data_IF_813291357115
#
_entry.id   IF_813291357115
#
_cell.length_a   1.000
_cell.length_b   1.000
_cell.length_c   1.000
_cell.angle_alpha   90.00
_cell.angle_beta   90.00
_cell.angle_gamma   90.00
#
_symmetry.space_group_name_H-M   'P 1'
#
loop_
_entity.id
_entity.type
_entity.pdbx_description
1 polymer ?
#
# COMPACT_ATOMS: atom_id res chain seq x y z
N UNK A 1 17.24 -8.13 14.61
CA UNK A 1 16.08 -7.17 14.44
C UNK A 1 15.77 -7.31 13.46
N UNK A 2 13.77 -7.78 13.78
CA UNK A 2 13.15 -8.20 12.16
C UNK A 2 13.05 -6.96 11.58
N UNK A 3 13.56 -6.59 10.20
CA UNK A 3 13.29 -5.82 9.08
C UNK A 3 11.69 -5.63 9.23
N UNK A 4 11.24 -4.50 9.73
CA UNK A 4 9.37 -4.81 9.09
C UNK A 4 9.46 -4.32 7.79
N UNK A 5 8.82 -5.26 7.01
CA UNK A 5 8.19 -4.96 5.43
C UNK A 5 6.65 -4.76 5.73
N UNK A 6 6.19 -3.37 5.44
CA UNK A 6 5.08 -2.57 5.34
C UNK A 6 4.74 -3.91 4.26
N UNK A 7 3.40 -3.28 3.83
CA UNK A 7 2.53 -4.15 2.35
C UNK A 7 2.05 -3.20 2.01
N UNK A 8 2.15 -4.08 0.53
CA UNK A 8 1.19 -3.17 -0.60
C UNK A 8 -0.31 -2.86 0.01
N UNK A 9 -0.58 -1.65 0.12
CA UNK A 9 -2.34 -1.25 0.40
C UNK A 9 -2.31 -1.28 -1.16
N UNK A 10 -3.81 -1.05 -1.50
CA UNK A 10 -4.40 -1.35 -2.57
C UNK A 10 -3.92 0.42 -2.67
N UNK A 11 -3.05 0.59 -3.47
CA UNK A 11 -3.33 1.48 -4.70
C UNK A 11 -4.50 1.18 -5.75
N UNK A 12 -4.95 2.41 -5.66
CA UNK A 12 -6.94 2.32 -6.19
C UNK A 12 -6.56 1.60 -7.60
N UNK A 13 -6.99 0.65 -7.94
CA UNK A 13 -7.05 -0.18 -9.39
C UNK A 13 -7.24 0.46 -10.13
N UNK A 14 -6.10 1.34 -11.46
CA UNK A 14 -6.25 1.99 -12.70
C UNK A 14 -7.06 0.79 -13.39
N UNK A 15 -8.37 0.93 -13.49
CA UNK A 15 -8.57 -0.24 -14.44
C UNK A 15 -10.32 -0.35 -14.64
N UNK A 16 -11.05 0.91 -14.44
CA UNK A 16 -12.09 1.62 -14.56
C UNK A 16 -12.30 1.90 -16.71
N UNK A 17 -12.60 1.07 -17.08
CA UNK A 17 -13.33 1.50 -18.74
C UNK A 17 -13.69 2.52 -18.56
N UNK A 18 -13.57 3.45 -19.04
CA UNK A 18 -14.11 4.98 -19.62
C UNK A 18 -15.61 4.99 -19.46
N UNK A 19 -16.12 4.78 -18.63
CA UNK A 19 -17.29 4.72 -18.24
C UNK A 19 -18.01 6.09 -18.47
N UNK A 20 -18.59 7.18 -19.17
CA UNK A 20 -18.92 8.29 -19.20
C UNK A 20 -19.37 9.03 -17.94
N UNK A 21 -18.53 9.66 -17.19
CA UNK A 21 -18.24 10.22 -16.57
C UNK A 21 -19.78 10.90 -15.71
N UNK A 22 -20.38 10.15 -14.94
CA UNK A 22 -21.87 10.84 -14.03
C UNK A 22 -20.97 11.45 -13.22
N UNK A 23 -20.43 12.71 -13.26
CA UNK A 23 -19.79 13.38 -11.75
C UNK A 23 -20.58 13.43 -10.97
N UNK A 24 -21.34 12.79 -10.64
CA UNK A 24 -21.88 12.21 -8.96
C UNK A 24 -21.07 11.34 -8.21
N UNK A 25 -20.35 11.52 -7.45
CA UNK A 25 -19.31 10.92 -6.52
C UNK A 25 -20.86 8.98 -6.66
N UNK A 26 -20.27 7.93 -6.23
CA UNK A 26 -20.69 6.56 -6.07
C UNK A 26 -21.96 7.15 -4.72
N UNK A 27 -22.82 6.77 -4.53
CA UNK A 27 -23.71 7.06 -3.29
C UNK A 27 -23.68 5.94 -2.04
N UNK A 28 -22.78 4.77 -3.18
CA UNK A 28 -22.49 3.39 -2.07
C UNK A 28 -20.94 3.62 -1.59
N UNK A 29 -20.64 2.56 -0.88
CA UNK A 29 -19.31 2.03 -0.90
C UNK A 29 -18.81 1.33 -1.41
N UNK A 30 -17.25 2.00 -1.57
CA UNK A 30 -16.70 1.01 -2.13
C UNK A 30 -15.52 0.39 -1.37
N UNK A 31 -15.73 -1.03 -1.56
CA UNK A 31 -14.47 -1.95 -0.74
C UNK A 31 -13.56 -2.47 -1.12
N UNK A 32 -12.87 -2.73 -0.57
CA UNK A 32 -11.76 -3.42 -0.84
C UNK A 32 -11.02 -4.24 0.27
N UNK A 33 -10.55 -5.02 -0.04
CA UNK A 33 -9.76 -6.35 0.71
C UNK A 33 -8.16 -6.95 -0.21
N UNK A 34 -6.99 -6.69 0.65
CA UNK A 34 -5.77 -7.23 0.23
C UNK A 34 -5.74 -8.49 1.24
N UNK A 35 -4.70 -9.33 1.30
CA UNK A 35 -3.79 -10.46 1.75
C UNK A 35 -2.59 -10.26 0.68
N UNK A 36 -1.67 -9.58 1.58
CA UNK A 36 -0.17 -9.58 1.28
C UNK A 36 0.83 -11.02 1.81
N UNK A 37 1.16 -12.13 1.26
CA UNK A 37 2.16 -12.84 1.83
C UNK A 37 3.36 -12.72 1.73
N UNK A 38 4.01 -12.60 2.50
CA UNK A 38 5.67 -12.29 2.73
C UNK A 38 6.58 -13.38 3.22
N UNK A 39 7.10 -13.79 1.86
CA UNK A 39 7.75 -14.82 2.01
C UNK A 39 9.67 -14.31 1.80
N UNK A 40 9.96 -14.34 3.62
CA UNK A 40 11.05 -13.68 3.75
C UNK A 40 12.23 -15.28 4.02
N UNK A 41 13.54 -15.43 3.64
CA UNK A 41 13.85 -16.54 3.15
C UNK A 41 15.02 -16.48 4.83
N UNK A 42 15.18 -17.22 5.73
CA UNK A 42 15.66 -16.85 7.25
C UNK A 42 14.99 -16.76 8.00
N UNK A 43 13.70 -16.45 8.14
CA UNK A 43 12.78 -15.77 8.93
C UNK A 43 11.63 -16.64 8.55
N UNK A 44 10.58 -16.17 9.39
CA UNK A 44 9.27 -16.47 9.68
C UNK A 44 8.72 -15.94 8.44
N UNK A 45 8.03 -16.41 7.64
CA UNK A 45 6.68 -15.81 6.71
C UNK A 45 5.63 -15.63 7.25
N UNK A 46 5.14 -14.34 6.76
CA UNK A 46 3.79 -14.31 7.56
C UNK A 46 2.91 -13.23 6.23
N UNK A 47 1.44 -13.06 6.76
CA UNK A 47 0.30 -12.35 6.27
C UNK A 47 -0.11 -11.26 6.41
N UNK A 48 -0.05 -10.29 5.63
CA UNK A 48 -0.78 -8.92 6.05
C UNK A 48 -2.09 -8.71 5.36
N UNK A 49 -3.00 -9.03 6.11
CA UNK A 49 -4.55 -8.50 5.74
C UNK A 49 -4.19 -6.79 5.67
N UNK A 50 -5.17 -6.14 4.76
CA UNK A 50 -5.79 -5.17 4.35
C UNK A 50 -7.17 -4.75 4.22
N UNK A 51 -7.76 -4.20 5.10
CA UNK A 51 -9.22 -3.82 4.23
C UNK A 51 -9.61 -2.01 4.39
N UNK A 52 -9.74 -1.94 3.42
CA UNK A 52 -10.83 -0.68 3.19
C UNK A 52 -11.91 -0.42 2.32
N UNK A 53 -12.64 0.92 2.88
CA UNK A 53 -14.08 1.50 2.47
C UNK A 53 -14.22 2.30 2.32
N UNK A 54 -14.08 3.52 1.09
CA UNK A 54 -14.41 4.19 0.50
C UNK A 54 -15.48 5.22 0.40
N UNK A 55 -16.12 6.12 0.84
CA UNK A 55 -17.12 7.21 0.48
C UNK A 55 -17.02 8.26 0.12
N UNK A 56 -17.11 8.93 -1.09
CA UNK A 56 -17.30 10.32 -1.49
C UNK A 56 -15.44 10.46 -1.09
N UNK A 57 -16.02 11.19 -0.10
CA UNK A 57 -14.37 12.06 0.24
C UNK A 57 -13.76 11.70 1.66
N UNK A 58 -14.49 10.15 1.93
CA UNK A 58 -13.81 9.97 3.69
C UNK A 58 -13.09 8.77 2.99
N UNK A 59 -11.95 8.09 3.67
CA UNK A 59 -11.24 6.99 3.59
C UNK A 59 -11.30 6.19 5.21
N UNK A 60 -11.64 5.01 5.13
CA UNK A 60 -11.20 4.30 5.86
C UNK A 60 -10.80 2.76 6.18
N UNK A 61 -9.51 2.75 6.54
CA UNK A 61 -8.98 1.48 6.49
C UNK A 61 -8.53 1.01 8.03
N UNK A 62 -8.16 -0.53 7.43
CA UNK A 62 -8.17 -1.44 8.85
C UNK A 62 -6.96 -2.33 8.57
N UNK A 63 -5.65 -2.65 9.04
CA UNK A 63 -4.55 -3.30 8.53
C UNK A 63 -4.50 -4.41 9.82
N UNK A 64 -3.77 -5.31 9.49
CA UNK A 64 -3.10 -6.47 10.56
C UNK A 64 -1.58 -6.95 9.70
N UNK A 65 -0.91 -6.98 10.70
CA UNK A 65 0.34 -6.92 10.58
C UNK A 65 1.23 -6.44 9.42
N UNK A 66 0.92 -5.09 9.69
CA UNK A 66 1.48 -4.27 8.40
C UNK A 66 2.53 -2.78 9.00
N UNK A 67 2.30 -2.41 10.02
CA UNK A 67 3.05 -1.79 10.64
C UNK A 67 3.93 -2.43 11.36
N UNK A 68 3.38 -3.29 12.13
CA UNK A 68 4.56 -4.49 12.90
C UNK A 68 3.82 -5.73 12.69
N UNK A 69 4.55 -6.97 13.21
CA UNK A 69 3.62 -8.05 13.46
C UNK A 69 3.17 -8.29 14.81
N UNK A 70 2.13 -8.71 14.90
CA UNK A 70 0.76 -9.20 15.99
C UNK A 70 0.08 -7.47 16.21
N UNK A 71 0.20 -6.54 15.27
CA UNK A 71 -0.08 -5.35 15.35
C UNK A 71 -1.31 -4.49 14.57
N UNK A 72 -2.47 -4.14 14.76
CA UNK A 72 -3.98 -3.66 14.15
C UNK A 72 -3.21 -2.34 13.80
N UNK A 73 -3.83 -1.76 13.35
CA UNK A 73 -3.77 -0.44 12.91
C UNK A 73 -5.76 -0.27 12.25
N UNK A 74 -6.01 1.13 12.83
CA UNK A 74 -7.11 1.59 11.82
C UNK A 74 -7.15 2.96 11.54
N UNK A 75 -7.89 3.10 10.43
CA UNK A 75 -7.38 4.42 9.81
C UNK A 75 -8.60 5.18 9.27
N UNK A 76 -8.47 6.95 9.29
CA UNK A 76 -9.74 7.79 8.84
C UNK A 76 -8.44 8.75 7.88
N UNK A 77 -9.17 8.81 6.55
CA UNK A 77 -8.24 9.65 5.51
C UNK A 77 -9.60 10.75 4.80
N UNK A 78 -8.80 11.73 3.99
CA UNK A 78 -9.75 11.90 3.14
C UNK A 78 -9.08 11.90 1.82
N UNK A 79 -10.16 11.92 0.48
CA UNK A 79 -9.70 11.24 -0.91
C UNK A 79 -9.83 12.92 -1.18
N UNK A 80 -8.32 13.06 -1.93
CA UNK A 80 -8.69 14.46 -3.04
C UNK A 80 -8.09 13.86 -4.15
N UNK A 81 -9.05 14.31 -5.50
CA UNK A 81 -8.51 14.01 -6.25
C UNK A 81 -8.57 15.37 -7.88
N UNK A 82 -7.80 15.31 -8.41
CA UNK A 82 -7.58 16.36 -9.13
C UNK A 82 -6.85 16.49 -10.79
N UNK A 83 -7.23 17.22 -11.80
CA UNK A 83 -6.48 16.87 -13.16
C UNK A 83 -7.32 15.84 -14.02
N UNK A 84 -7.40 15.97 -15.03
CA UNK A 84 -8.08 14.92 -15.97
C UNK A 84 -7.36 13.96 -16.84
N UNK A 85 -6.32 14.54 -17.76
CA UNK A 85 -5.22 13.51 -18.63
C UNK A 85 -4.04 13.26 -17.95
N UNK A 86 -3.84 14.15 -16.73
CA UNK A 86 -2.78 13.31 -15.21
C UNK A 86 -3.64 13.48 -14.32
N UNK A 87 -3.98 12.71 -13.66
CA UNK A 87 -4.99 12.21 -12.82
C UNK A 87 -3.98 12.18 -11.72
N UNK A 88 -3.90 13.04 -10.62
CA UNK A 88 -3.82 13.05 -9.15
C UNK A 88 -4.66 12.27 -8.41
N UNK A 89 -4.34 11.78 -7.60
CA UNK A 89 -5.15 11.49 -6.15
C UNK A 89 -4.35 11.13 -5.11
N UNK A 90 -4.51 11.48 -4.02
CA UNK A 90 -4.21 12.34 -2.41
C UNK A 90 -4.98 11.36 -1.44
N UNK A 91 -4.75 10.67 -0.10
CA UNK A 91 -5.32 10.38 0.77
C UNK A 91 -4.59 10.89 1.76
N UNK A 92 -4.14 12.18 2.61
CA UNK A 92 -3.92 12.03 4.11
C UNK A 92 -4.91 11.46 4.91
N UNK A 93 -4.47 10.52 5.83
CA UNK A 93 -4.75 10.05 6.83
C UNK A 93 -4.49 10.02 8.33
N UNK A 94 -5.01 9.66 9.56
CA UNK A 94 -4.39 9.35 10.50
C UNK A 94 -4.69 7.71 11.09
N UNK A 95 -4.11 7.35 11.93
CA UNK A 95 -3.71 5.73 12.02
C UNK A 95 -4.07 5.69 13.65
N UNK A 96 -4.79 4.62 13.88
CA UNK A 96 -4.29 4.38 15.46
C UNK A 96 -3.52 3.15 15.69
N UNK A 97 -3.09 2.46 16.13
CA UNK A 97 -2.12 1.60 16.00
C UNK A 97 -1.96 0.74 17.59
N UNK A 98 -2.13 -0.78 17.35
CA UNK A 98 -2.33 -1.54 18.67
C UNK A 98 -2.21 -2.43 18.81
N UNK A 99 -1.59 -3.30 19.67
CA UNK A 99 -0.96 -4.77 19.67
C UNK A 99 0.64 -4.58 20.18
N UNK A 100 1.40 -5.06 19.12
CA UNK A 100 2.99 -4.90 19.57
C UNK A 100 3.68 -3.34 19.50
N UNK A 101 3.32 -3.05 18.31
CA UNK A 101 3.37 -1.40 18.46
C UNK A 101 1.94 -1.08 19.37
N UNK A 102 2.36 0.23 19.97
CA UNK A 102 0.87 0.93 20.17
C UNK A 102 1.25 2.56 19.53
N UNK A 103 0.52 3.04 19.45
CA UNK A 103 0.92 4.35 18.71
C UNK A 103 -0.53 5.45 17.77
N UNK A 104 0.08 6.22 17.57
CA UNK A 104 -1.04 7.06 16.57
C UNK A 104 0.17 7.54 15.34
N UNK A 105 -0.43 7.43 14.16
CA UNK A 105 0.49 7.37 12.89
C UNK A 105 -0.50 8.22 12.08
N UNK A 106 0.47 9.46 11.69
CA UNK A 106 0.00 9.87 10.23
C UNK A 106 0.34 9.28 9.02
N UNK A 107 -0.24 9.46 8.25
CA UNK A 107 -0.10 8.65 7.14
C UNK A 107 -0.69 9.39 5.82
N UNK A 108 -0.54 8.71 4.71
CA UNK A 108 -0.81 9.18 3.42
C UNK A 108 -0.67 8.16 2.29
N UNK A 109 -1.83 8.11 1.44
CA UNK A 109 -1.78 7.41 0.25
C UNK A 109 -1.99 8.58 -1.28
N UNK A 110 -1.42 8.31 -2.19
CA UNK A 110 -0.83 9.26 -3.36
C UNK A 110 -0.56 8.50 -4.49
N UNK A 111 -0.90 8.89 -5.42
CA UNK A 111 -0.87 8.32 -7.08
C UNK A 111 -0.99 9.02 -7.58
N UNK A 112 -0.25 9.14 -9.28
CA UNK A 112 -0.21 10.03 -10.57
C UNK A 112 -0.30 9.15 -11.63
N UNK A 113 -0.96 9.37 -12.18
CA UNK A 113 -1.80 8.65 -13.35
C UNK A 113 -2.03 9.22 -14.72
N UNK A 114 -0.58 8.54 -15.97
CA UNK A 114 -0.96 9.25 -16.94
C UNK A 114 -0.90 8.07 -17.89
N UNK A 115 -2.15 8.33 -18.91
CA UNK A 115 -2.13 7.44 -19.97
C UNK A 115 -1.88 5.90 -19.24
N UNK A 116 -0.71 5.05 -19.56
CA UNK A 116 -0.89 3.65 -19.22
C UNK A 116 0.32 3.76 -17.95
N UNK A 117 0.80 4.80 -17.77
CA UNK A 117 1.88 4.79 -16.78
C UNK A 117 1.23 5.32 -15.44
N UNK A 118 1.67 4.85 -13.90
CA UNK A 118 1.32 5.05 -12.61
C UNK A 118 2.58 5.08 -11.66
N UNK A 119 2.25 5.90 -11.14
CA UNK A 119 3.34 6.39 -10.03
C UNK A 119 2.64 6.14 -8.38
N UNK A 120 2.70 5.39 -7.91
CA UNK A 120 1.70 5.26 -6.63
C UNK A 120 2.75 5.37 -5.44
N UNK A 121 2.28 5.68 -4.60
CA UNK A 121 3.10 6.06 -2.96
C UNK A 121 2.10 6.29 -1.83
N UNK A 122 2.70 5.18 -0.95
CA UNK A 122 2.31 4.90 0.44
C UNK A 122 2.92 5.52 1.42
N UNK A 123 2.83 5.95 2.22
CA UNK A 123 3.44 6.54 3.72
C UNK A 123 3.24 6.77 5.10
N UNK A 124 3.77 6.53 5.89
CA UNK A 124 3.70 6.91 7.12
C UNK A 124 4.32 7.07 8.06
N UNK A 125 4.28 7.51 9.29
CA UNK A 125 5.19 7.51 10.92
C UNK A 125 4.78 7.14 11.98
N UNK A 126 4.72 6.11 12.21
CA UNK A 126 4.37 5.75 13.65
C UNK A 126 4.65 6.41 14.60
N UNK A 127 4.94 6.95 15.37
CA UNK A 127 4.48 7.12 16.98
C UNK A 127 3.99 6.41 18.07
N UNK A 128 5.12 5.94 18.29
CA UNK A 128 5.06 4.81 19.54
C UNK A 128 5.08 5.22 21.10
N UNK A 129 3.91 5.41 21.64
CA UNK A 129 3.10 6.19 22.65
C UNK A 129 3.98 5.13 23.89
N UNK A 130 4.51 4.11 23.64
CA UNK A 130 4.62 2.86 24.62
C UNK A 130 6.52 3.26 24.88
N UNK A 131 7.05 2.87 23.81
CA UNK A 131 8.51 3.09 23.51
C UNK A 131 9.29 4.18 22.18
N UNK A 132 9.42 5.27 22.89
CA UNK A 132 10.14 6.53 22.08
C UNK A 132 11.23 5.74 20.80
N UNK A 133 11.49 4.56 21.29
CA UNK A 133 12.38 3.94 20.40
C UNK A 133 12.22 2.99 19.22
N UNK A 134 10.67 3.07 19.93
CA UNK A 134 9.84 2.36 18.82
C UNK A 134 9.40 2.76 17.47
N UNK A 135 9.44 4.44 17.49
CA UNK A 135 8.98 5.03 16.75
C UNK A 135 9.52 4.94 15.42
N UNK A 136 9.13 4.39 14.34
CA UNK A 136 9.67 4.47 12.51
C UNK A 136 9.36 4.95 11.77
N UNK A 137 9.62 5.60 10.42
CA UNK A 137 8.75 5.88 9.39
C UNK A 137 8.94 4.65 7.83
N UNK A 138 7.77 4.41 7.48
CA UNK A 138 7.36 3.76 6.50
C UNK A 138 7.29 3.99 5.17
N UNK A 139 7.56 3.64 3.87
CA UNK A 139 7.01 4.07 2.58
C UNK A 139 7.53 2.98 1.43
N UNK A 140 6.15 2.94 1.27
CA UNK A 140 6.28 2.26 -0.41
C UNK A 140 5.71 3.10 -1.70
N UNK A 141 6.71 2.47 -2.69
CA UNK A 141 6.77 3.30 -3.54
C UNK A 141 6.43 2.41 -5.00
N UNK A 142 5.34 2.67 -5.83
CA UNK A 142 5.72 1.76 -7.16
C UNK A 142 5.62 2.76 -8.39
N UNK A 143 6.23 2.16 -9.33
CA UNK A 143 6.03 2.75 -10.48
C UNK A 143 5.74 1.88 -11.79
N UNK A 144 4.65 2.03 -12.30
CA UNK A 144 4.24 0.83 -12.99
C UNK A 144 3.83 1.36 -13.89
N UNK A 145 3.76 -0.07 -15.62
CA UNK A 145 3.27 0.39 -16.60
C UNK A 145 1.80 -0.69 -17.55
N UNK A 146 1.36 0.02 -17.85
CA UNK A 146 -0.07 -1.61 -17.92
C UNK A 146 -0.37 -1.28 -19.24
N UNK A 147 0.17 -2.30 -20.26
CA UNK A 147 -0.26 -2.41 -21.79
C UNK A 147 -1.60 -2.57 -22.15
N UNK A 148 -2.12 -3.42 -21.08
CA UNK A 148 -3.30 -3.73 -21.53
C UNK A 148 -3.97 -3.87 -20.26
N UNK A 149 -5.24 -3.87 -20.11
CA UNK A 149 -5.82 -3.60 -18.45
C UNK A 149 -5.83 -5.07 -17.33
N UNK A 150 -5.31 -6.04 -17.87
CA UNK A 150 -5.67 -7.47 -17.36
C UNK A 150 -3.84 -7.48 -16.76
N UNK A 151 -2.89 -6.49 -17.18
CA UNK A 151 -1.42 -6.61 -16.73
C UNK A 151 -0.84 -5.39 -16.75
N UNK A 152 -0.09 -5.62 -15.45
CA UNK A 152 0.61 -4.27 -15.26
C UNK A 152 2.33 -5.54 -14.88
N UNK A 153 3.14 -4.48 -15.54
CA UNK A 153 4.93 -4.55 -14.81
C UNK A 153 5.42 -3.21 -14.52
N UNK A 154 6.26 -3.39 -13.20
CA UNK A 154 6.63 -1.79 -13.10
C UNK A 154 8.00 -2.04 -11.92
N UNK A 155 8.53 -1.14 -11.37
CA UNK A 155 9.56 -0.64 -10.37
C UNK A 155 8.89 -0.72 -8.83
N UNK A 156 9.41 -1.09 -7.78
CA UNK A 156 8.78 -1.14 -6.38
C UNK A 156 9.65 -0.68 -5.67
N UNK A 157 9.65 0.39 -4.63
CA UNK A 157 11.01 0.58 -3.27
C UNK A 157 10.34 0.61 -2.27
N UNK A 158 10.42 0.02 -0.91
CA UNK A 158 10.67 -0.07 -0.03
C UNK A 158 11.45 0.42 1.18
N UNK A 159 11.08 1.73 2.07
CA UNK A 159 11.70 2.36 2.88
C UNK A 159 10.82 2.18 4.35
N UNK A 160 12.33 1.52 5.03
CA UNK A 160 11.74 1.53 6.39
C UNK A 160 12.85 2.49 6.93
N UNK A 161 12.57 3.10 7.98
CA UNK A 161 13.74 3.96 8.76
C UNK A 161 12.91 3.90 10.20
N UNK A 162 13.65 2.94 11.38
CA UNK A 162 13.08 2.95 12.33
C UNK A 162 14.18 3.90 13.52
N UNK A 163 13.48 4.27 14.83
CA UNK A 163 14.36 5.41 15.14
C UNK A 163 15.92 4.98 15.57
N UNK A 164 16.84 5.95 15.33
CA UNK A 164 18.49 6.12 15.39
C UNK A 164 19.15 4.35 14.59
N UNK A 165 18.19 4.54 13.79
CA UNK A 165 18.80 3.09 12.64
C UNK A 165 19.45 3.74 11.24
N UNK A 166 20.09 3.43 10.26
CA UNK A 166 19.78 3.68 8.94
C UNK A 166 18.88 3.52 8.27
N UNK A 167 18.64 4.17 7.22
CA UNK A 167 17.50 4.49 6.42
C UNK A 167 17.76 3.07 5.70
N UNK A 168 16.71 1.82 5.70
CA UNK A 168 16.84 1.12 4.77
C UNK A 168 15.99 0.68 3.36
N UNK A 169 16.67 0.70 2.43
CA UNK A 169 15.75 0.56 1.28
C UNK A 169 15.77 -0.77 0.58
N UNK A 170 14.53 -1.31 0.55
CA UNK A 170 14.69 -2.48 -0.37
C UNK A 170 14.30 -1.99 -2.05
N UNK A 171 14.49 -2.59 -3.14
CA UNK A 171 14.78 -1.69 -4.39
C UNK A 171 13.82 -3.14 -4.97
N UNK A 172 12.82 -3.26 -5.99
CA UNK A 172 12.30 -4.91 -6.35
C UNK A 172 11.45 -4.61 -8.06
N UNK A 173 11.49 -5.35 -8.46
CA UNK A 173 10.38 -5.15 -9.29
C UNK A 173 8.95 -6.18 -9.03
N UNK A 174 8.01 -5.67 -10.01
CA UNK A 174 6.36 -6.14 -9.72
C UNK A 174 6.10 -6.77 -11.07
N UNK A 175 5.29 -7.87 -10.91
CA UNK A 175 4.24 -8.01 -11.85
C UNK A 175 2.90 -8.51 -11.37
N UNK A 176 2.11 -7.91 -12.36
CA UNK A 176 0.05 -7.93 -11.50
C UNK A 176 -0.80 -8.33 -12.86
N UNK A 177 -1.49 -9.13 -12.37
CA UNK A 177 -2.82 -9.68 -13.14
C UNK A 177 -3.63 -9.43 -12.32
N UNK A 178 -4.52 -9.07 -13.46
CA UNK A 178 -6.46 -8.12 -13.00
C UNK A 178 -7.21 -9.10 -13.20
N UNK A 179 -8.18 -9.11 -13.16
CA UNK A 179 -9.48 -10.11 -13.89
C UNK A 179 -10.80 -9.41 -13.21
N UNK A 180 -11.60 -8.68 -13.89
CA UNK A 180 -12.83 -8.43 -13.10
C UNK A 180 -12.70 -7.64 -11.59
N UNK A 181 -12.95 -8.17 -10.66
CA UNK A 181 -12.83 -7.77 -8.88
C UNK A 181 -11.34 -7.77 -8.57
N UNK A 182 -10.64 -8.66 -9.22
CA UNK A 182 -9.60 -9.32 -8.49
C UNK A 182 -8.05 -9.48 -9.13
N UNK A 183 -7.53 -8.86 -8.36
CA UNK A 183 -6.00 -8.29 -8.93
C UNK A 183 -4.96 -9.26 -7.88
N UNK A 184 -3.66 -10.12 -8.61
CA UNK A 184 -2.45 -10.76 -8.05
C UNK A 184 -1.24 -9.68 -8.38
N UNK A 185 -0.81 -9.27 -7.71
CA UNK A 185 0.64 -8.84 -7.75
C UNK A 185 1.83 -9.69 -7.06
N UNK A 186 2.59 -10.11 -7.59
CA UNK A 186 4.01 -10.70 -7.57
C UNK A 186 5.46 -9.42 -7.23
N UNK A 187 5.85 -9.46 -5.97
CA UNK A 187 6.82 -8.37 -5.97
C UNK A 187 8.08 -8.91 -5.84
N UNK A 188 9.32 -8.95 -6.20
CA UNK A 188 10.54 -9.59 -6.25
C UNK A 188 12.08 -8.25 -5.94
N UNK A 189 12.32 -8.30 -4.40
CA UNK A 189 12.79 -6.82 -4.04
C UNK A 189 14.83 -7.95 -3.59
N UNK A 190 15.49 -6.92 -4.02
CA UNK A 190 17.11 -7.65 -3.70
C UNK A 190 17.39 -8.68 -4.83
N UNK A 191 17.13 -8.90 -5.92
CA UNK A 191 16.93 -9.45 -6.77
C UNK A 191 18.82 -9.07 -7.51
N UNK A 192 19.64 -10.00 -6.73
CA UNK A 192 21.00 -9.86 -7.21
C UNK A 192 21.65 -9.16 -6.74
N UNK A 193 21.39 -8.53 -5.29
CA UNK A 193 22.11 -7.70 -4.22
C UNK A 193 22.50 -8.03 -3.02
N UNK A 194 21.37 -8.85 -2.50
CA UNK A 194 20.88 -9.09 -1.26
C UNK A 194 20.29 -10.61 -1.38
N UNK A 195 20.13 -11.58 -0.29
CA UNK A 195 19.01 -12.46 0.04
C UNK A 195 17.46 -11.59 -0.41
N UNK A 196 16.97 -12.32 -1.92
CA UNK A 196 15.57 -11.68 -1.99
C UNK A 196 14.76 -11.81 -1.54
N UNK A 197 13.37 -11.34 -1.33
CA UNK A 197 12.29 -11.18 -0.52
C UNK A 197 11.17 -11.23 -1.25
N UNK A 198 10.32 -11.92 -1.32
CA UNK A 198 8.61 -12.03 -2.15
C UNK A 198 7.73 -12.18 -1.93
N UNK A 199 6.92 -11.18 -2.03
CA UNK A 199 5.82 -10.58 -1.71
C UNK A 199 4.60 -10.95 -2.54
N UNK A 200 3.88 -11.63 -2.30
CA UNK A 200 2.82 -12.23 -3.36
C UNK A 200 1.30 -11.58 -2.53
N UNK A 201 0.66 -10.62 -3.56
CA UNK A 201 -0.85 -9.78 -2.88
C UNK A 201 -1.89 -10.50 -3.95
N UNK A 202 -2.85 -10.66 -3.28
CA UNK A 202 -4.11 -10.90 -3.60
C UNK A 202 -5.27 -9.52 -3.35
N UNK A 203 -5.25 -8.86 -4.33
CA UNK A 203 -6.93 -7.79 -4.15
C UNK A 203 -8.15 -8.15 -4.30
N UNK A 204 -9.02 -7.86 -3.97
CA UNK A 204 -10.47 -8.00 -3.91
C UNK A 204 -11.27 -6.67 -3.98
N UNK A 205 -12.02 -6.28 -5.15
CA UNK A 205 -12.96 -5.35 -5.03
C UNK A 205 -13.88 -5.62 -5.40
N UNK A 206 -15.48 -4.38 -4.72
CA UNK A 206 -16.82 -4.93 -4.12
C UNK A 206 -17.06 -3.69 -4.71
#
# INVERSE_FOLDING_TARGET
>A
MAVLLGGPSLAQTPGGSAIESDSRPPADWALSFNLAGYVVPNTQSYASPTFSADKRKFHFGARYNYEDQHTGSVWLGYNFEAGDKLLFQATPMIGGVFGRTTGIAPGYLASLSWKKLELSSEGEFVFDTEERSGSFFYSWMEFSYSPVEWFRAGLVADRTKAYKTSLDIQRGVLIGLSHRRVDFTTYIFNAGWTTPTMVLSLGFSF
#
